data_IF_397013235203
#
_entry.id   IF_397013235203
#
_cell.length_a   1.000
_cell.length_b   1.000
_cell.length_c   1.000
_cell.angle_alpha   90.00
_cell.angle_beta   90.00
_cell.angle_gamma   90.00
#
_symmetry.space_group_name_H-M   'P 1'
#
loop_
_entity.id
_entity.type
_entity.pdbx_description
1 polymer ?
#
# COMPACT_ATOMS: atom_id res chain seq x y z
N UNK A 1 -4.67 7.59 20.40
CA UNK A 1 -5.07 6.37 21.73
C UNK A 1 -6.36 6.70 22.31
N UNK A 2 -6.21 7.95 23.08
CA UNK A 2 -7.65 8.21 23.40
C UNK A 2 -8.68 8.75 22.43
N UNK A 3 -8.35 9.38 21.24
CA UNK A 3 -8.77 9.72 20.28
C UNK A 3 -9.82 8.03 19.84
N UNK A 4 -8.80 7.30 19.54
CA UNK A 4 -8.98 6.20 18.87
C UNK A 4 -9.65 5.25 19.41
N UNK A 5 -9.79 5.70 21.18
CA UNK A 5 -10.67 4.68 21.69
C UNK A 5 -12.23 5.05 22.19
N UNK A 6 -11.96 6.52 21.82
CA UNK A 6 -13.00 7.55 21.78
C UNK A 6 -13.97 7.73 20.34
N UNK A 7 -13.59 7.22 19.32
CA UNK A 7 -14.04 7.43 18.06
C UNK A 7 -14.77 6.20 18.05
N UNK A 8 -16.02 6.93 17.34
CA UNK A 8 -17.44 6.19 16.61
C UNK A 8 -18.14 6.22 15.64
N UNK A 9 -18.30 5.46 15.07
CA UNK A 9 -18.78 5.36 13.11
C UNK A 9 -19.75 6.66 12.96
N UNK A 10 -20.66 6.75 14.20
CA UNK A 10 -22.28 7.97 14.22
C UNK A 10 -21.21 9.24 14.41
N UNK A 11 -19.92 9.57 14.49
CA UNK A 11 -19.19 11.03 15.08
C UNK A 11 -19.60 11.88 14.20
N UNK A 12 -20.57 12.59 13.64
CA UNK A 12 -20.98 13.43 12.86
C UNK A 12 -19.47 14.28 12.03
N UNK A 13 -18.50 14.43 12.37
CA UNK A 13 -16.85 14.71 11.95
C UNK A 13 -16.82 14.02 10.76
N UNK A 14 -17.32 12.86 11.15
CA UNK A 14 -17.00 11.76 9.78
C UNK A 14 -18.12 12.26 8.36
N UNK A 15 -17.15 12.90 8.01
CA UNK A 15 -17.56 13.53 6.37
C UNK A 15 -17.82 12.48 5.52
N UNK A 16 -19.66 12.40 4.93
CA UNK A 16 -19.47 11.50 4.40
C UNK A 16 -18.76 11.04 3.13
N UNK A 17 -18.02 12.42 3.01
CA UNK A 17 -17.28 12.30 1.80
C UNK A 17 -15.95 11.82 2.32
N UNK A 18 -15.23 11.39 3.44
CA UNK A 18 -14.31 10.63 3.75
C UNK A 18 -14.69 9.39 3.64
N UNK A 19 -15.69 8.44 3.33
CA UNK A 19 -16.21 7.09 3.10
C UNK A 19 -15.83 6.69 1.73
N UNK A 20 -15.24 5.76 1.37
CA UNK A 20 -15.63 4.47 0.15
C UNK A 20 -16.96 4.55 -0.27
N UNK A 21 -17.06 4.35 -1.40
CA UNK A 21 -18.43 4.27 -2.25
C UNK A 21 -18.18 3.22 -2.77
N UNK A 22 -16.47 2.65 -3.24
CA UNK A 22 -16.22 1.52 -3.75
C UNK A 22 -16.23 0.76 -3.42
N UNK A 23 -16.68 -0.76 -3.34
CA UNK A 23 -16.15 -2.29 -2.58
C UNK A 23 -14.38 -2.11 -3.63
N UNK A 24 -14.19 -3.38 -2.88
CA UNK A 24 -13.30 -4.26 -3.86
C UNK A 24 -13.80 -4.56 -4.63
N UNK A 25 -12.92 -4.40 -6.01
CA UNK A 25 -13.51 -4.97 -7.61
C UNK A 25 -12.62 -6.46 -7.56
N UNK A 26 -13.54 -7.63 -7.98
CA UNK A 26 -12.45 -8.99 -8.21
C UNK A 26 -11.23 -8.81 -9.67
N UNK A 27 -10.19 -9.21 -9.39
CA UNK A 27 -9.55 -8.58 -10.76
C UNK A 27 -10.57 -10.70 -11.33
N UNK A 28 -10.45 -10.44 -12.85
CA UNK A 28 -10.59 -11.59 -13.57
C UNK A 28 -9.30 -12.36 -13.77
N UNK A 29 -9.27 -13.95 -13.96
CA UNK A 29 -8.30 -14.16 -13.94
C UNK A 29 -7.43 -14.24 -15.34
N UNK A 30 -6.13 -14.77 -14.94
CA UNK A 30 -5.37 -14.28 -16.39
C UNK A 30 -5.57 -14.99 -17.39
N UNK A 31 -5.82 -14.39 -18.69
CA UNK A 31 -6.29 -15.18 -19.81
C UNK A 31 -5.81 -16.70 -19.98
N UNK A 32 -6.36 -17.88 -20.29
CA UNK A 32 -5.63 -18.81 -20.60
C UNK A 32 -4.69 -18.60 -21.08
N UNK A 33 -3.61 -18.96 -21.60
CA UNK A 33 -2.26 -18.96 -22.35
C UNK A 33 -2.74 -20.06 -23.49
N UNK A 34 -2.93 -19.88 -24.50
CA UNK A 34 -2.69 -21.34 -25.66
C UNK A 34 -1.13 -21.53 -25.43
N UNK A 35 -1.18 -22.81 -25.58
CA UNK A 35 0.50 -23.51 -25.54
C UNK A 35 0.81 -23.17 -26.82
N UNK A 36 1.87 -21.83 -27.04
CA UNK A 36 2.89 -21.93 -28.10
C UNK A 36 3.58 -23.10 -28.30
N UNK A 37 3.39 -23.59 -29.62
CA UNK A 37 3.99 -24.66 -29.96
C UNK A 37 5.25 -25.15 -29.57
N UNK A 38 5.87 -26.63 -28.94
CA UNK A 38 6.94 -26.16 -28.28
C UNK A 38 7.79 -26.43 -29.36
N UNK A 39 8.88 -25.22 -29.19
CA UNK A 39 9.84 -25.57 -29.90
C UNK A 39 11.08 -26.95 -29.10
N UNK A 40 12.03 -27.54 -29.41
CA UNK A 40 12.61 -28.26 -28.64
C UNK A 40 14.02 -27.39 -28.03
N UNK A 41 14.05 -27.89 -26.89
CA UNK A 41 14.36 -28.12 -25.55
C UNK A 41 16.04 -27.79 -26.10
N UNK A 42 16.94 -26.46 -25.89
CA UNK A 42 18.32 -26.12 -25.38
C UNK A 42 17.71 -25.67 -23.63
N UNK A 43 19.03 -26.42 -23.28
CA UNK A 43 19.30 -27.03 -21.51
C UNK A 43 19.31 -25.47 -21.16
N UNK A 44 18.64 -24.80 -21.20
CA UNK A 44 18.46 -23.50 -20.35
C UNK A 44 17.18 -23.50 -18.88
N UNK A 45 17.34 -23.75 -17.82
CA UNK A 45 16.68 -23.74 -16.65
C UNK A 45 15.57 -22.94 -17.06
N UNK A 46 14.30 -23.10 -16.99
CA UNK A 46 12.85 -22.86 -17.14
C UNK A 46 13.15 -21.10 -16.08
N UNK A 47 12.89 -19.82 -16.17
CA UNK A 47 12.51 -19.11 -15.15
C UNK A 47 11.63 -19.22 -14.55
N UNK A 48 12.15 -18.96 -13.27
CA UNK A 48 10.83 -19.07 -12.70
C UNK A 48 9.75 -18.13 -12.22
N UNK A 49 8.38 -19.00 -11.83
CA UNK A 49 7.22 -18.07 -12.31
C UNK A 49 7.29 -16.53 -11.93
N UNK A 50 7.16 -15.38 -12.08
CA UNK A 50 6.39 -14.01 -11.74
C UNK A 50 6.09 -13.90 -10.44
N UNK A 51 6.95 -12.65 -9.89
CA UNK A 51 6.38 -12.42 -8.50
C UNK A 51 4.73 -12.17 -8.53
N UNK A 52 4.09 -13.05 -7.32
CA UNK A 52 2.68 -12.89 -7.68
C UNK A 52 1.96 -11.94 -6.96
N UNK A 53 2.72 -11.41 -5.39
CA UNK A 53 2.27 -10.41 -5.13
C UNK A 53 2.61 -9.16 -5.10
N UNK A 54 2.66 -7.78 -5.18
CA UNK A 54 3.38 -6.59 -4.98
C UNK A 54 2.69 -6.02 -4.38
N UNK A 55 3.38 -5.13 -3.07
CA UNK A 55 2.85 -4.53 -2.16
C UNK A 55 3.68 -3.00 -2.19
N UNK A 56 2.85 -2.26 -2.81
CA UNK A 56 2.99 -1.15 -2.49
C UNK A 56 2.48 0.10 -1.51
N UNK A 57 3.97 0.20 -1.03
CA UNK A 57 3.40 1.31 0.19
C UNK A 57 3.76 2.83 0.39
N UNK A 58 2.83 3.46 0.33
CA UNK A 58 2.83 4.82 -0.41
C UNK A 58 3.07 5.69 0.92
N UNK A 59 4.35 5.99 1.19
CA UNK A 59 4.83 6.76 2.06
C UNK A 59 5.23 7.87 1.13
N UNK A 60 4.77 8.89 0.73
CA UNK A 60 4.59 9.81 -0.04
C UNK A 60 4.58 11.55 0.79
N UNK A 61 5.64 12.19 0.84
CA UNK A 61 6.04 13.43 1.65
C UNK A 61 4.86 13.40 2.94
N UNK A 62 4.66 12.13 3.98
CA UNK A 62 4.14 12.19 4.97
C UNK A 62 2.41 11.98 4.50
N UNK A 63 1.97 11.71 3.66
CA UNK A 63 0.48 11.39 3.26
C UNK A 63 -0.13 12.82 3.25
N UNK A 64 -1.83 12.29 2.79
CA UNK A 64 -2.92 13.96 3.11
C UNK A 64 -2.26 14.55 2.55
N UNK A 65 -1.96 15.12 1.07
CA UNK A 65 -2.18 15.80 0.42
C UNK A 65 -3.30 16.22 0.01
N UNK A 66 -3.50 18.16 -0.29
CA UNK A 66 -4.63 18.48 -0.39
C UNK A 66 -5.12 17.96 -1.82
N UNK A 67 -4.43 17.07 -3.05
CA UNK A 67 -4.90 16.59 -4.00
C UNK A 67 -5.79 15.11 -3.76
N UNK A 68 -5.68 15.06 -2.50
CA UNK A 68 -5.97 13.63 -1.77
C UNK A 68 -7.42 13.83 -1.16
N UNK A 69 -7.67 15.01 -1.21
CA UNK A 69 -9.42 15.56 -1.00
C UNK A 69 -10.21 14.95 -1.41
N UNK A 70 -11.50 14.64 -0.71
CA UNK A 70 -12.65 14.26 -1.71
C UNK A 70 -13.32 14.63 -2.48
N UNK A 71 -13.43 15.68 -2.01
CA UNK A 71 -13.81 17.26 -3.14
C UNK A 71 -12.83 17.38 -3.97
N UNK A 72 -11.58 16.82 -4.34
CA UNK A 72 -10.58 17.75 -5.20
C UNK A 72 -10.07 18.80 -4.84
N UNK A 73 -9.08 18.97 -5.23
CA UNK A 73 -8.20 20.37 -5.12
C UNK A 73 -8.77 21.68 -6.31
N UNK A 74 -9.16 22.36 -5.95
CA UNK A 74 -9.66 23.68 -6.92
C UNK A 74 -9.00 25.00 -6.63
N UNK A 75 -8.42 25.86 -7.26
CA UNK A 75 -8.13 25.07 -8.46
C UNK A 75 -6.85 24.29 -8.66
N UNK A 76 -6.75 23.55 -9.75
CA UNK A 76 -5.75 22.57 -9.81
C UNK A 76 -4.38 23.29 -9.74
N UNK A 77 -3.51 22.70 -9.09
CA UNK A 77 -2.16 23.08 -8.77
C UNK A 77 -1.11 23.35 -10.08
N UNK A 78 -0.41 24.57 -10.32
CA UNK A 78 -0.19 24.35 -12.08
C UNK A 78 1.21 23.14 -12.02
N UNK A 79 2.06 22.66 -10.83
CA UNK A 79 2.71 21.74 -10.32
C UNK A 79 2.04 20.65 -10.93
N UNK A 80 2.85 19.24 -11.75
CA UNK A 80 2.21 17.71 -11.38
C UNK A 80 2.04 17.13 -10.34
N UNK A 81 0.90 16.52 -10.09
CA UNK A 81 0.30 15.46 -9.12
C UNK A 81 0.65 14.32 -9.30
N UNK A 82 1.53 13.42 -8.08
CA UNK A 82 1.96 12.12 -7.72
C UNK A 82 0.37 11.14 -8.02
N UNK A 83 0.70 10.58 -9.27
CA UNK A 83 -0.18 9.59 -9.40
C UNK A 83 0.29 8.05 -9.75
N UNK A 84 -0.40 7.38 -8.71
CA UNK A 84 -0.26 5.47 -8.84
C UNK A 84 -0.42 5.03 -10.49
N UNK A 85 -0.06 5.42 -11.51
CA UNK A 85 -0.82 4.47 -12.74
C UNK A 85 -0.51 3.20 -13.16
N UNK A 86 -0.12 2.77 -12.27
CA UNK A 86 0.60 1.20 -13.01
C UNK A 86 0.25 0.29 -11.72
N UNK A 87 -0.95 0.17 -11.53
CA UNK A 87 -1.89 -0.22 -10.46
C UNK A 87 -2.15 -2.08 -10.97
N UNK A 88 -1.88 -2.67 -12.73
CA UNK A 88 -2.06 -3.55 -13.02
C UNK A 88 -0.71 -4.66 -12.61
N UNK A 89 0.04 -3.47 -11.83
CA UNK A 89 1.51 -5.00 -11.12
C UNK A 89 1.04 -4.99 -9.48
N UNK A 90 0.29 -4.18 -8.98
CA UNK A 90 0.10 -3.76 -7.20
C UNK A 90 -1.37 -4.61 -7.00
N UNK A 91 -0.59 -5.71 -5.93
CA UNK A 91 -1.58 -6.59 -5.33
C UNK A 91 -2.36 -5.67 -4.10
N UNK A 92 -1.83 -4.99 -3.23
CA UNK A 92 -2.04 -4.65 -2.46
C UNK A 92 -1.38 -3.48 -2.32
N UNK A 93 -2.01 -2.31 -1.51
CA UNK A 93 -1.35 -0.70 -1.19
C UNK A 93 -1.42 -0.39 -0.10
N UNK A 94 -0.30 -0.22 0.87
CA UNK A 94 -0.67 0.64 2.03
C UNK A 94 -0.34 1.94 1.88
N UNK A 95 -1.67 2.93 2.47
CA UNK A 95 -1.42 4.23 2.68
C UNK A 95 -0.30 4.68 4.12
N UNK A 96 0.48 5.14 3.72
CA UNK A 96 1.60 5.53 4.74
C UNK A 96 1.38 6.44 5.35
N UNK A 97 1.70 7.04 6.39
CA UNK A 97 2.32 8.18 7.17
C UNK A 97 2.66 7.69 8.32
N UNK A 98 3.61 8.91 9.20
CA UNK A 98 3.87 9.03 10.40
C UNK A 98 2.68 9.02 11.36
N UNK A 99 1.53 9.18 11.19
CA UNK A 99 0.17 9.57 12.05
C UNK A 99 0.34 7.94 12.88
N UNK A 100 -0.25 8.03 13.99
CA UNK A 100 -0.64 6.49 15.02
C UNK A 100 -1.81 5.77 14.12
N UNK A 101 -2.77 6.75 13.60
CA UNK A 101 -3.77 5.87 12.85
C UNK A 101 -3.67 6.29 11.41
N UNK A 102 -3.29 5.98 10.36
CA UNK A 102 -3.34 6.00 8.66
C UNK A 102 -4.96 5.72 7.92
N UNK A 103 -5.61 6.62 8.12
CA UNK A 103 -6.94 6.03 7.31
C UNK A 103 -6.93 6.25 5.89
N UNK A 104 -6.57 5.74 5.36
CA UNK A 104 -6.42 5.81 3.32
C UNK A 104 -7.35 6.85 3.15
N UNK A 105 -7.06 7.93 2.54
CA UNK A 105 -7.78 8.90 1.67
C UNK A 105 -9.45 8.22 0.48
N UNK A 106 -10.38 8.61 0.89
CA UNK A 106 -11.42 7.66 -0.30
C UNK A 106 -11.22 8.03 -1.64
N UNK A 107 -10.64 8.93 -2.38
CA UNK A 107 -10.19 9.08 -3.72
C UNK A 107 -9.20 7.86 -3.90
N UNK A 108 -8.31 7.59 -2.91
CA UNK A 108 -7.50 6.11 -2.85
C UNK A 108 -8.18 5.26 -2.75
N UNK A 109 -9.00 4.94 -1.90
CA UNK A 109 -9.56 3.54 -1.96
C UNK A 109 -10.32 3.64 -3.04
N UNK A 110 -11.27 4.02 -3.56
CA UNK A 110 -11.89 4.57 -4.76
C UNK A 110 -11.08 3.53 -6.39
N UNK A 111 -10.54 4.41 -6.26
CA UNK A 111 -9.49 4.15 -7.32
C UNK A 111 -8.88 2.95 -7.26
N UNK A 112 -8.22 2.28 -6.41
CA UNK A 112 -7.79 1.23 -6.23
C UNK A 112 -8.74 0.02 -6.42
N UNK A 113 -9.45 0.11 -5.06
CA UNK A 113 -10.71 -1.05 -5.43
C UNK A 113 -11.05 -0.79 -6.70
N UNK A 114 -11.34 -0.15 -7.42
CA UNK A 114 -11.92 -0.24 -8.81
C UNK A 114 -10.99 -0.92 -9.70
N UNK A 115 -9.75 -0.86 -9.50
CA UNK A 115 -8.53 -1.91 -10.10
C UNK A 115 -8.55 -2.81 -9.54
N UNK A 116 -8.99 -3.55 -8.28
CA UNK A 116 -8.94 -4.75 -8.04
C UNK A 116 -7.70 -4.71 -6.72
N UNK A 117 -7.62 -3.40 -6.73
CA UNK A 117 -6.17 -3.25 -5.41
C UNK A 117 -6.73 -3.25 -4.14
N UNK A 118 -5.81 -4.14 -3.71
CA UNK A 118 -6.66 -4.13 -2.10
C UNK A 118 -5.93 -3.15 -1.27
N UNK A 119 -6.55 -2.44 -0.09
CA UNK A 119 -5.99 -1.19 0.83
C UNK A 119 -5.93 -0.82 1.73
N UNK A 120 -4.67 -1.27 2.78
CA UNK A 120 -4.67 -1.40 3.91
C UNK A 120 -4.22 0.31 4.36
N UNK A 121 -4.68 0.68 5.92
CA UNK A 121 -4.23 1.82 6.56
C UNK A 121 -3.01 1.04 7.20
N UNK A 122 -2.52 2.66 7.88
CA UNK A 122 -1.37 2.13 8.60
C UNK A 122 -1.77 2.58 10.77
N UNK A 123 -0.94 1.23 10.93
CA UNK A 123 -1.10 1.20 12.58
C UNK A 123 0.82 1.71 12.76
N UNK A 124 1.09 2.65 13.29
CA UNK A 124 2.51 2.93 13.44
C UNK A 124 2.48 3.49 15.00
N UNK A 125 3.41 2.46 15.66
CA UNK A 125 4.03 3.63 16.98
C UNK A 125 5.82 3.96 16.35
N UNK A 126 6.22 4.86 16.84
CA UNK A 126 7.22 5.68 16.71
C UNK A 126 8.55 6.15 17.80
N UNK A 127 9.40 6.13 18.10
CA UNK A 127 9.87 6.56 18.93
C UNK A 127 9.63 6.94 20.39
N UNK A 128 10.11 7.90 21.29
CA UNK A 128 9.64 7.61 22.56
C UNK A 128 7.90 8.43 22.65
N UNK A 129 7.04 8.52 22.22
CA UNK A 129 5.54 8.82 22.33
C UNK A 129 5.28 7.56 21.72
N UNK A 130 6.09 6.63 20.94
CA UNK A 130 5.38 5.01 20.54
C UNK A 130 5.08 4.55 22.08
N UNK A 131 6.24 4.86 22.72
CA UNK A 131 6.12 3.71 24.09
C UNK A 131 4.85 4.35 25.22
N UNK A 132 4.07 5.59 25.33
CA UNK A 132 2.78 5.84 25.72
C UNK A 132 1.78 5.49 25.17
N UNK A 133 1.78 4.87 23.52
CA UNK A 133 0.74 4.48 23.16
C UNK A 133 0.63 3.17 23.23
N UNK A 134 2.12 2.59 23.29
CA UNK A 134 2.30 0.87 23.64
C UNK A 134 1.75 0.58 25.03
N UNK A 135 1.57 1.51 26.14
CA UNK A 135 0.94 1.19 27.04
C UNK A 135 -0.34 0.78 27.39
N UNK A 136 -1.07 1.49 26.00
CA UNK A 136 -2.13 1.38 25.79
C UNK A 136 -2.69 0.48 25.06
N UNK A 137 -2.03 0.02 24.17
CA UNK A 137 -2.47 -0.90 22.82
C UNK A 137 -3.22 -2.38 23.30
N UNK A 138 -2.81 -3.18 24.69
CA UNK A 138 -3.33 -4.04 25.24
C UNK A 138 -4.36 -3.63 25.92
N UNK A 139 -5.11 -2.66 25.88
CA UNK A 139 -6.25 -2.69 27.09
C UNK A 139 -7.66 -3.13 26.43
N UNK A 140 -7.81 -3.93 27.87
CA UNK A 140 -9.23 -4.74 27.69
C UNK A 140 -10.55 -4.36 27.89
N UNK A 141 -11.33 -4.04 27.32
CA UNK A 141 -13.20 -4.04 27.13
C UNK A 141 -13.27 -4.66 28.43
N UNK A 142 -14.61 -4.65 28.58
CA UNK A 142 -15.63 -5.08 29.94
C UNK A 142 -16.16 -6.50 29.79
N UNK A 143 -15.91 -7.19 28.05
CA UNK A 143 -15.88 -8.45 27.90
C UNK A 143 -14.68 -9.35 27.58
N UNK A 144 -13.49 -8.25 27.92
CA UNK A 144 -11.97 -8.92 27.55
C UNK A 144 -11.54 -9.05 26.43
N UNK A 145 -12.00 -8.40 25.48
CA UNK A 145 -11.90 -7.83 24.14
C UNK A 145 -10.58 -6.54 24.01
N UNK A 146 -9.42 -6.69 23.15
CA UNK A 146 -9.05 -5.97 23.00
C UNK A 146 -9.08 -4.90 22.15
N UNK A 147 -9.83 -3.69 22.94
CA UNK A 147 -10.69 -2.37 22.60
C UNK A 147 -9.88 -1.80 21.33
N UNK A 148 -8.56 -2.03 20.81
CA UNK A 148 -8.28 -1.25 20.12
C UNK A 148 -8.22 -2.12 19.13
N UNK A 149 -8.15 -3.62 18.99
CA UNK A 149 -8.39 -4.46 17.86
C UNK A 149 -9.97 -4.50 17.43
N UNK A 150 -10.82 -4.12 18.19
CA UNK A 150 -12.16 -3.51 17.51
C UNK A 150 -12.51 -2.38 16.96
N UNK A 151 -11.73 -1.25 17.56
CA UNK A 151 -11.53 -0.05 17.04
C UNK A 151 -11.06 0.06 15.78
N UNK A 152 -9.45 -0.69 15.52
CA UNK A 152 -9.34 -0.58 13.92
C UNK A 152 -10.10 -1.34 12.92
N UNK A 153 -10.86 -2.27 13.63
CA UNK A 153 -11.45 -3.40 12.64
C UNK A 153 -12.52 -2.61 12.20
N UNK A 154 -13.38 -1.69 13.32
CA UNK A 154 -14.99 -0.62 12.78
C UNK A 154 -14.46 0.33 11.70
N UNK A 155 -13.59 0.92 12.01
CA UNK A 155 -12.21 1.90 11.22
C UNK A 155 -12.35 1.46 9.84
N UNK A 156 -11.80 0.25 9.63
CA UNK A 156 -11.65 -0.64 8.09
C UNK A 156 -12.50 -0.65 7.72
N UNK A 157 -13.50 -1.51 8.58
CA UNK A 157 -15.36 -1.70 7.68
C UNK A 157 -16.05 0.12 7.30
N UNK A 158 -16.11 0.82 8.46
CA UNK A 158 -16.62 2.29 8.20
C UNK A 158 -15.92 3.27 7.05
N UNK A 159 -14.53 3.14 6.79
CA UNK A 159 -14.37 4.04 5.92
C UNK A 159 -14.33 2.67 4.59
N UNK A 160 -13.94 2.05 4.49
CA UNK A 160 -14.43 0.96 3.59
C UNK A 160 -13.13 0.35 2.88
N UNK A 161 -12.23 0.54 3.91
CA UNK A 161 -10.67 -0.25 3.09
C UNK A 161 -10.55 -1.73 4.01
N UNK A 162 -9.22 -2.23 3.56
CA UNK A 162 -8.99 -3.55 3.95
C UNK A 162 -8.12 -4.00 4.50
N UNK A 163 -7.90 -3.36 6.15
CA UNK A 163 -7.19 -3.65 7.29
C UNK A 163 -6.05 -2.65 7.30
N UNK A 164 -4.87 -3.38 7.57
CA UNK A 164 -3.74 -3.15 8.30
C UNK A 164 -2.29 -3.50 8.15
N UNK A 165 -1.23 -2.18 7.98
CA UNK A 165 -0.16 -2.42 8.38
C UNK A 165 0.17 -2.30 9.72
N UNK A 166 0.44 -3.21 10.46
CA UNK A 166 1.15 -2.76 11.92
C UNK A 166 2.56 -2.73 11.69
N UNK A 167 2.98 -1.55 12.34
CA UNK A 167 4.21 -0.83 12.36
C UNK A 167 4.66 -0.86 13.53
N UNK A 168 5.33 -1.24 14.53
CA UNK A 168 5.24 -1.16 16.05
C UNK A 168 7.09 -1.52 16.24
N UNK A 169 7.63 0.47 15.83
CA UNK A 169 8.78 0.69 15.80
C UNK A 169 9.10 1.27 17.46
N UNK A 170 8.51 0.93 18.20
CA UNK A 170 8.94 1.58 19.52
C UNK A 170 8.76 0.02 20.91
N UNK A 171 9.22 0.48 21.89
CA UNK A 171 9.53 -0.70 22.66
C UNK A 171 8.35 -0.52 23.83
N UNK A 172 7.52 -1.95 24.06
CA UNK A 172 6.51 -1.48 25.32
C UNK A 172 7.36 -1.27 26.67
N UNK A 173 6.50 -0.22 27.42
CA UNK A 173 7.21 0.25 28.73
C UNK A 173 7.31 -1.01 29.63
N UNK A 174 8.51 -1.01 29.92
CA UNK A 174 9.05 -1.75 31.66
C UNK A 174 8.42 -3.71 31.36
N UNK A 175 8.84 -4.10 32.67
CA UNK A 175 9.12 -5.82 32.58
C UNK A 175 7.34 -6.22 32.23
N UNK A 176 6.35 -5.84 31.44
CA UNK A 176 5.15 -5.84 31.36
C UNK A 176 5.06 -6.90 29.88
N UNK A 177 5.73 -5.97 29.09
CA UNK A 177 5.74 -7.31 27.65
C UNK A 177 5.69 -8.40 28.06
N UNK A 178 4.78 -9.05 27.35
CA UNK A 178 4.25 -10.53 26.88
C UNK A 178 4.29 -10.87 25.20
N UNK A 179 5.41 -11.43 24.79
CA UNK A 179 4.94 -11.57 23.13
C UNK A 179 3.35 -12.31 22.78
N UNK A 180 3.18 -13.05 23.89
CA UNK A 180 2.07 -13.86 23.70
C UNK A 180 0.81 -13.35 24.10
N UNK A 181 0.76 -11.86 24.46
CA UNK A 181 -0.05 -11.13 24.27
C UNK A 181 -0.33 -10.06 23.74
N UNK A 182 0.49 -9.28 22.81
CA UNK A 182 0.72 -9.13 21.66
C UNK A 182 0.30 -10.21 20.43
N UNK A 183 0.48 -11.26 20.93
CA UNK A 183 -0.17 -12.41 19.94
C UNK A 183 -1.37 -12.42 19.52
N UNK A 184 -2.14 -12.24 21.00
CA UNK A 184 -3.12 -12.41 21.28
C UNK A 184 -4.31 -11.10 20.75
N UNK A 185 -3.33 -10.22 20.66
CA UNK A 185 -3.71 -8.95 20.11
C UNK A 185 -3.95 -8.95 18.50
N UNK A 186 -2.56 -9.21 17.83
CA UNK A 186 -2.94 -9.46 16.75
C UNK A 186 -4.15 -10.38 15.88
N UNK A 187 -3.86 -11.11 16.74
CA UNK A 187 -4.97 -12.57 15.99
C UNK A 187 -6.06 -12.04 16.60
N UNK A 188 -6.72 -11.55 17.72
CA UNK A 188 -8.11 -10.56 17.43
C UNK A 188 -8.64 -9.56 16.39
N UNK A 189 -7.14 -8.63 16.59
CA UNK A 189 -7.25 -7.72 15.50
C UNK A 189 -7.72 -8.61 13.71
N UNK A 190 -6.88 -9.33 13.28
CA UNK A 190 -6.89 -10.37 12.29
C UNK A 190 -8.08 -10.83 12.32
N UNK A 191 -8.79 -11.54 13.03
CA UNK A 191 -10.22 -12.12 13.55
C UNK A 191 -11.40 -11.02 13.28
N UNK A 192 -11.00 -9.94 13.54
CA UNK A 192 -12.30 -8.87 13.78
C UNK A 192 -12.37 -8.13 12.44
N UNK A 193 -11.20 -7.66 12.56
CA UNK A 193 -11.04 -7.48 10.22
C UNK A 193 -11.47 -8.41 9.11
N UNK A 194 -11.61 -9.72 9.70
CA UNK A 194 -11.55 -10.64 8.60
C UNK A 194 -13.34 -11.05 8.43
N UNK A 195 -13.63 -10.75 10.02
CA UNK A 195 -15.33 -10.87 9.92
C UNK A 195 -16.17 -9.42 9.57
N UNK A 196 -15.40 -8.29 9.54
CA UNK A 196 -16.05 -6.79 8.97
C UNK A 196 -16.05 -6.30 7.62
N UNK A 197 -14.51 -7.17 7.72
CA UNK A 197 -14.09 -6.66 6.04
C UNK A 197 -13.42 -8.31 5.22
N UNK A 198 -14.86 -8.52 3.90
CA UNK A 198 -14.24 -9.17 3.05
C UNK A 198 -13.30 -9.31 2.42
N UNK A 199 -12.36 -9.97 3.11
CA UNK A 199 -11.09 -10.35 2.51
C UNK A 199 -10.44 -9.59 2.91
N UNK A 200 -10.26 -8.70 3.92
CA UNK A 200 -9.05 -7.66 4.85
C UNK A 200 -7.99 -8.49 5.02
N UNK A 201 -6.81 -7.73 5.41
CA UNK A 201 -5.79 -8.27 5.73
C UNK A 201 -5.12 -7.36 6.59
N UNK A 202 -4.14 -8.00 7.98
CA UNK A 202 -3.46 -7.35 8.92
C UNK A 202 -1.98 -8.07 8.84
N UNK A 203 -0.94 -7.10 7.89
CA UNK A 203 0.65 -7.13 8.16
C UNK A 203 1.67 -6.57 8.83
N UNK A 204 2.32 -7.94 9.48
CA UNK A 204 2.95 -7.48 10.54
C UNK A 204 4.54 -6.53 9.84
N UNK A 205 5.05 -5.51 10.62
CA UNK A 205 6.01 -4.98 9.97
C UNK A 205 7.16 -5.49 10.54
N UNK A 206 8.70 -6.08 10.38
CA UNK A 206 9.78 -6.57 10.92
C UNK A 206 10.54 -5.51 11.52
N UNK A 207 9.82 -5.24 12.88
CA UNK A 207 10.87 -4.08 13.74
C UNK A 207 10.74 -4.41 15.18
N UNK A 208 9.92 -4.62 15.77
CA UNK A 208 9.44 -5.30 17.68
C UNK A 208 9.75 -6.47 17.37
N UNK A 209 10.69 -6.86 18.18
CA UNK A 209 11.11 -8.60 18.24
C UNK A 209 10.11 -9.18 19.45
N UNK A 210 10.43 -10.73 19.69
CA UNK A 210 9.65 -11.10 20.98
C UNK A 210 10.58 -10.86 22.19
N UNK A 211 11.68 -10.25 22.08
CA UNK A 211 12.65 -9.35 23.27
C UNK A 211 12.47 -7.84 23.68
N UNK A 212 10.88 -7.57 23.29
CA UNK A 212 10.54 -6.24 23.20
C UNK A 212 11.48 -4.93 22.73
N UNK A 213 12.51 -5.11 21.63
CA UNK A 213 13.39 -4.57 21.07
C UNK A 213 13.14 -4.17 19.70
N UNK A 214 13.17 -3.30 19.30
CA UNK A 214 13.05 -2.86 17.78
C UNK A 214 14.40 -2.86 17.23
N UNK A 215 14.42 -4.08 16.41
CA UNK A 215 15.57 -4.58 15.84
C UNK A 215 15.07 -5.22 15.02
N UNK A 216 15.19 -4.53 13.20
CA UNK A 216 14.56 -4.85 12.11
C UNK A 216 15.46 -6.20 11.80
N UNK A 217 14.96 -7.96 11.73
CA UNK A 217 15.80 -8.71 11.11
C UNK A 217 16.28 -9.13 9.75
N UNK A 218 15.43 -7.64 8.99
CA UNK A 218 16.09 -8.33 7.63
C UNK A 218 15.77 -9.23 7.19
N UNK A 219 14.31 -9.80 7.45
CA UNK A 219 13.74 -11.39 7.07
C UNK A 219 13.07 -11.85 8.76
N UNK A 220 12.30 -13.03 8.29
CA UNK A 220 11.73 -14.28 8.70
C UNK A 220 12.80 -14.98 9.61
N UNK A 221 12.49 -14.21 11.30
CA UNK A 221 13.45 -15.18 11.82
C UNK A 221 12.49 -15.72 13.40
N UNK A 222 13.34 -16.31 14.31
CA UNK A 222 12.45 -16.66 15.64
C UNK A 222 12.21 -15.73 16.37
N UNK A 223 12.65 -14.34 16.62
CA UNK A 223 12.32 -12.77 17.04
C UNK A 223 11.42 -12.61 16.39
N UNK A 224 11.08 -12.67 15.10
CA UNK A 224 9.71 -11.88 14.60
C UNK A 224 8.44 -13.06 13.95
N UNK A 225 8.50 -14.29 14.18
CA UNK A 225 7.80 -15.21 13.71
C UNK A 225 6.75 -15.67 14.32
N UNK A 226 6.92 -15.58 15.67
CA UNK A 226 5.16 -15.69 16.65
C UNK A 226 4.72 -14.76 15.90
N UNK A 227 4.68 -13.48 15.54
CA UNK A 227 3.70 -12.19 15.14
C UNK A 227 3.40 -12.41 13.70
N UNK A 228 4.01 -13.20 12.92
CA UNK A 228 3.54 -13.30 11.81
C UNK A 228 3.13 -14.56 11.48
N UNK A 229 3.00 -15.68 12.61
CA UNK A 229 1.77 -16.41 12.81
C UNK A 229 0.54 -16.49 13.06
N UNK A 230 0.39 -15.32 13.53
CA UNK A 230 -0.62 -14.47 13.96
C UNK A 230 -1.28 -13.40 13.06
N UNK A 231 -0.70 -13.34 11.87
CA UNK A 231 -1.09 -12.02 10.72
C UNK A 231 -1.00 -12.92 9.51
N UNK A 232 -1.82 -11.79 8.68
CA UNK A 232 -1.96 -12.36 6.99
C UNK A 232 -0.78 -12.50 6.23
N UNK A 233 -0.04 -11.41 6.55
CA UNK A 233 1.16 -11.27 6.26
C UNK A 233 2.70 -10.80 6.77
N UNK A 234 3.65 -10.82 6.37
CA UNK A 234 5.15 -10.00 6.58
C UNK A 234 5.60 -9.33 6.06
N UNK A 235 5.94 -7.68 6.28
CA UNK A 235 6.61 -6.97 5.24
C UNK A 235 8.11 -7.02 6.24
N UNK A 236 9.00 -7.54 5.45
CA UNK A 236 10.40 -7.73 5.88
C UNK A 236 11.06 -5.82 5.59
N UNK A 237 12.00 -5.52 6.92
CA UNK A 237 12.71 -4.35 6.90
C UNK A 237 13.72 -4.38 5.48
N UNK A 238 14.37 -3.51 4.74
CA UNK A 238 14.63 -3.47 3.92
C UNK A 238 16.61 -3.83 3.33
N UNK A 239 16.99 -3.87 4.48
CA UNK A 239 18.43 -4.07 4.60
C UNK A 239 19.09 -5.68 4.64
N UNK A 240 18.37 -6.69 3.98
CA UNK A 240 18.41 -7.73 3.39
C UNK A 240 19.69 -7.90 2.80
N UNK A 241 20.63 -9.27 2.75
CA UNK A 241 20.99 -9.97 0.98
C UNK A 241 20.18 -10.78 1.06
N UNK A 242 21.04 -11.75 0.16
CA UNK A 242 20.74 -13.02 -0.24
C UNK A 242 20.84 -14.05 0.85
N UNK A 243 21.60 -14.32 1.53
CA UNK A 243 21.43 -15.13 2.95
C UNK A 243 20.13 -14.92 3.60
N UNK A 244 19.69 -13.67 4.15
CA UNK A 244 19.25 -13.49 4.77
C UNK A 244 17.54 -13.84 4.00
N UNK A 245 17.45 -13.44 2.40
CA UNK A 245 16.45 -13.95 1.67
C UNK A 245 16.26 -15.28 2.07
N UNK A 246 16.95 -15.84 1.54
CA UNK A 246 17.14 -17.54 1.59
C UNK A 246 16.55 -18.07 2.88
N UNK A 247 17.51 -17.91 3.76
CA UNK A 247 16.70 -18.09 5.46
C UNK A 247 15.20 -17.74 5.82
N UNK A 248 14.90 -16.83 5.21
CA UNK A 248 13.41 -16.04 4.98
C UNK A 248 12.37 -17.45 4.98
N UNK A 249 13.19 -17.43 3.14
CA UNK A 249 12.23 -18.31 2.77
C UNK A 249 12.19 -19.97 2.71
N UNK A 250 13.07 -20.21 3.90
CA UNK A 250 12.62 -21.65 4.64
C UNK A 250 11.99 -21.77 5.34
N UNK A 251 12.85 -20.37 6.52
CA UNK A 251 11.55 -20.73 7.33
C UNK A 251 10.23 -20.39 6.89
N UNK A 252 9.80 -19.65 5.78
CA UNK A 252 8.44 -19.62 5.37
C UNK A 252 7.60 -20.88 4.83
N UNK A 253 8.20 -21.48 4.14
CA UNK A 253 7.91 -22.83 3.55
C UNK A 253 7.91 -23.34 4.76
N UNK A 254 8.40 -23.60 5.31
CA UNK A 254 8.07 -24.72 6.42
C UNK A 254 6.92 -24.50 7.24
N UNK A 255 6.72 -22.97 7.17
CA UNK A 255 5.00 -22.43 7.89
C UNK A 255 4.10 -22.70 6.51
N UNK A 256 4.70 -22.83 5.35
CA UNK A 256 3.49 -23.25 4.39
C UNK A 256 2.99 -21.79 3.89
N UNK A 257 3.82 -20.99 4.08
CA UNK A 257 3.56 -19.04 3.72
C UNK A 257 4.84 -18.27 3.11
N UNK A 258 5.30 -19.25 2.02
CA UNK A 258 6.56 -18.11 1.19
C UNK A 258 5.71 -17.04 0.55
N UNK A 259 4.33 -16.97 0.17
CA UNK A 259 3.42 -16.22 -0.54
C UNK A 259 3.39 -14.79 0.31
N UNK A 260 3.28 -14.68 1.52
CA UNK A 260 2.66 -14.00 2.66
C UNK A 260 3.86 -13.55 3.18
N UNK A 261 5.23 -13.62 2.32
CA UNK A 261 6.39 -12.69 2.66
C UNK A 261 6.41 -11.88 1.96
N UNK A 262 6.07 -9.96 2.38
CA UNK A 262 6.76 -8.99 1.44
C UNK A 262 8.50 -8.85 1.45
N UNK A 263 8.94 -9.04 0.85
CA UNK A 263 10.16 -8.94 0.56
C UNK A 263 10.64 -7.29 0.11
N UNK A 264 10.92 -6.75 1.26
CA UNK A 264 10.98 -4.87 1.60
C UNK A 264 12.59 -4.51 0.52
N UNK A 265 11.51 -3.30 -0.51
CA UNK A 265 12.92 -2.53 -1.17
C UNK A 265 12.06 -1.35 -0.59
N UNK A 266 13.31 -0.08 0.10
CA UNK A 266 13.47 1.05 -0.14
C UNK A 266 13.59 1.71 -1.10
N UNK A 267 12.71 2.16 -2.03
CA UNK A 267 13.11 3.27 -3.67
C UNK A 267 13.57 4.51 -2.76
N UNK A 268 14.40 4.84 -1.94
CA UNK A 268 14.82 6.01 -1.89
C UNK A 268 16.31 5.07 -1.50
N UNK A 269 16.29 3.92 -1.60
CA UNK A 269 17.78 3.40 -1.52
C UNK A 269 18.64 3.25 -0.12
N UNK A 270 17.67 3.22 1.47
CA UNK A 270 18.42 3.05 2.34
C UNK A 270 18.64 1.51 2.52
N UNK A 271 19.49 1.16 2.63
CA UNK A 271 20.45 -0.39 2.96
C UNK A 271 19.80 -1.31 2.03
N UNK A 272 18.71 -0.82 1.09
CA UNK A 272 18.30 -1.95 0.20
C UNK A 272 19.54 -2.28 -1.05
N UNK A 273 19.17 -3.59 -1.35
CA UNK A 273 20.36 -4.42 -2.97
C UNK A 273 19.59 -3.76 -3.87
N UNK A 274 21.12 -3.15 -4.34
CA UNK A 274 20.61 -2.37 -5.43
C UNK A 274 20.59 -0.89 -5.46
N UNK A 275 20.28 -0.27 -3.92
CA UNK A 275 20.41 1.46 -3.67
C UNK A 275 19.13 1.91 -4.58
N UNK A 276 18.10 1.69 -4.22
CA UNK A 276 16.56 2.34 -4.44
C UNK A 276 16.71 2.52 -6.01
N UNK A 277 15.69 3.37 -6.25
CA UNK A 277 15.62 4.48 -8.04
C UNK A 277 15.44 3.11 -8.69
N UNK A 278 15.63 3.33 -9.69
CA UNK A 278 16.07 2.68 -11.24
C UNK A 278 16.40 1.08 -10.73
N UNK A 279 17.33 1.20 -9.51
CA UNK A 279 17.94 0.03 -8.52
C UNK A 279 17.63 -0.84 -8.58
N UNK A 280 15.86 -0.94 -7.80
CA UNK A 280 15.16 -1.75 -7.35
C UNK A 280 15.03 -3.10 -8.72
N UNK A 281 15.08 -2.98 -9.34
CA UNK A 281 15.10 -4.18 -10.30
C UNK A 281 16.31 -5.27 -9.99
N UNK A 282 17.48 -4.62 -9.04
CA UNK A 282 18.39 -5.64 -8.39
C UNK A 282 17.60 -6.40 -7.72
N UNK A 283 17.06 -5.72 -6.72
CA UNK A 283 16.61 -6.33 -5.67
C UNK A 283 15.25 -7.46 -5.87
N UNK A 284 14.49 -6.72 -6.77
CA UNK A 284 13.53 -7.60 -7.27
C UNK A 284 13.98 -9.13 -8.04
N UNK A 285 15.26 -9.04 -9.02
CA UNK A 285 15.62 -9.69 -9.58
C UNK A 285 16.43 -11.34 -8.39
N UNK A 286 16.72 -10.46 -7.46
CA UNK A 286 16.77 -11.69 -6.05
C UNK A 286 15.72 -12.05 -5.46
N UNK A 287 14.46 -11.40 -5.19
CA UNK A 287 12.87 -12.00 -4.54
C UNK A 287 12.47 -12.32 -5.92
N UNK A 288 12.92 -12.74 -7.19
CA UNK A 288 11.88 -13.23 -8.25
C UNK A 288 12.51 -14.97 -8.25
N UNK A 289 14.10 -14.77 -8.05
CA UNK A 289 14.57 -16.27 -7.48
C UNK A 289 14.23 -16.57 -6.23
N UNK A 290 14.17 -16.01 -5.07
CA UNK A 290 13.82 -16.57 -4.15
C UNK A 290 11.93 -16.89 -4.02
N UNK A 291 11.29 -16.20 -4.88
CA UNK A 291 9.85 -16.93 -5.02
C UNK A 291 9.40 -16.22 -3.57
N UNK A 292 9.14 -15.63 -2.47
CA UNK A 292 8.70 -14.69 -1.76
C UNK A 292 7.91 -13.67 -2.97
N UNK A 293 6.77 -12.68 -1.95
CA UNK A 293 6.32 -11.65 -2.81
C UNK A 293 7.35 -10.69 -2.66
N UNK A 294 6.73 -9.10 -3.07
CA UNK A 294 7.48 -8.25 -3.10
C UNK A 294 6.99 -6.88 -2.43
N UNK A 295 7.77 -6.03 -1.46
CA UNK A 295 7.34 -5.03 -0.85
C UNK A 295 7.86 -3.74 -1.53
N UNK A 296 7.19 -2.41 -2.26
CA UNK A 296 8.28 -1.77 -2.97
C UNK A 296 7.53 -0.62 -1.54
N UNK A 297 8.30 0.55 -0.66
CA UNK A 297 8.68 1.45 0.29
C UNK A 297 8.36 2.44 -0.28
N UNK A 298 8.04 3.53 -0.18
CA UNK A 298 8.13 4.61 -0.72
C UNK A 298 7.99 5.06 -2.66
N UNK A 299 7.49 4.16 -3.25
CA UNK A 299 7.49 4.38 -4.97
C UNK A 299 7.39 5.75 -5.23
N UNK A 300 6.87 6.50 -4.51
CA UNK A 300 6.67 8.11 -4.68
C UNK A 300 8.28 8.62 -4.79
N UNK A 301 9.45 8.16 -4.55
CA UNK A 301 10.63 8.17 -5.37
C UNK A 301 10.67 8.99 -6.58
N UNK A 302 9.82 8.12 -7.69
CA UNK A 302 9.45 8.64 -9.32
C UNK A 302 9.31 10.29 -9.16
N UNK A 303 8.63 10.59 -8.57
CA UNK A 303 8.00 11.96 -8.25
C UNK A 303 8.39 12.85 -7.46
N UNK A 304 9.05 12.37 -6.25
CA UNK A 304 9.88 13.09 -4.93
C UNK A 304 11.33 13.51 -5.32
N UNK A 305 12.36 12.90 -5.93
CA UNK A 305 13.58 12.52 -6.37
C UNK A 305 13.69 13.78 -7.37
N UNK A 306 12.54 14.02 -8.05
CA UNK A 306 12.69 14.72 -9.53
C UNK A 306 12.30 16.35 -9.22
N UNK A 307 11.43 16.23 -8.19
CA UNK A 307 10.44 17.56 -7.53
C UNK A 307 9.42 17.15 -8.66
N UNK A 308 8.84 16.05 -9.36
CA UNK A 308 7.61 16.41 -10.13
C UNK A 308 8.11 16.30 -11.75
N UNK A 309 9.26 16.81 -12.05
CA UNK A 309 9.95 17.11 -13.53
C UNK A 309 10.12 15.68 -13.96
N UNK A 310 9.59 15.56 -15.51
CA UNK A 310 8.99 14.92 -16.58
C UNK A 310 8.42 13.17 -15.70
N UNK A 311 7.45 13.53 -14.50
CA UNK A 311 7.34 12.31 -13.74
C UNK A 311 6.87 11.10 -14.64
N UNK A 312 5.52 11.40 -16.10
CA UNK A 312 5.09 10.66 -16.45
C UNK A 312 6.60 9.23 -17.44
N UNK A 313 7.49 10.46 -17.36
CA UNK A 313 9.28 9.56 -18.29
C UNK A 313 9.58 8.81 -17.06
N UNK A 314 9.72 8.78 -15.78
CA UNK A 314 10.62 8.42 -14.52
C UNK A 314 9.47 7.74 -14.67
N UNK A 315 8.16 7.64 -14.09
CA UNK A 315 7.60 6.59 -13.79
C UNK A 315 7.39 5.31 -14.49
N UNK A 316 7.01 5.77 -15.79
CA UNK A 316 7.30 4.73 -16.82
C UNK A 316 8.46 3.90 -17.21
N UNK A 317 9.48 4.79 -16.69
CA UNK A 317 10.64 3.68 -17.00
C UNK A 317 11.01 3.12 -15.27
N UNK A 318 10.36 3.53 -14.87
CA UNK A 318 10.53 2.86 -13.31
C UNK A 318 9.68 1.62 -13.15
N UNK A 319 8.62 1.35 -13.68
CA UNK A 319 7.43 0.48 -13.69
C UNK A 319 7.87 -0.43 -14.76
N UNK A 320 7.40 -0.03 -15.76
CA UNK A 320 7.52 -0.48 -17.16
C UNK A 320 8.30 -0.80 -17.90
N UNK A 321 9.39 0.16 -17.83
CA UNK A 321 10.38 0.17 -18.79
C UNK A 321 10.21 1.38 -19.73
N UNK A 322 11.44 1.40 -20.81
CA UNK A 322 11.25 2.68 -21.99
C UNK A 322 10.60 2.12 -23.06
N UNK A 323 10.28 0.87 -23.45
CA UNK A 323 9.81 0.14 -24.50
C UNK A 323 11.14 -0.24 -25.30
N UNK A 324 12.44 0.17 -24.87
CA UNK A 324 13.69 -0.40 -25.58
C UNK A 324 13.99 -1.92 -25.51
N UNK A 325 15.32 -2.56 -25.72
CA UNK A 325 15.58 -3.87 -25.47
C UNK A 325 16.28 -4.45 -23.83
N UNK A 326 14.56 -4.38 -23.17
CA UNK A 326 14.33 -4.65 -21.74
C UNK A 326 15.65 -6.31 -21.70
N UNK A 327 16.27 -7.00 -22.02
CA UNK A 327 17.08 -7.99 -22.40
C UNK A 327 18.33 -7.12 -22.11
N UNK A 328 18.83 -6.61 -22.86
CA UNK A 328 19.77 -5.96 -23.07
C UNK A 328 20.28 -5.02 -21.44
N UNK A 329 19.33 -4.53 -21.00
CA UNK A 329 19.52 -3.93 -19.93
C UNK A 329 20.48 -4.13 -19.02
N UNK A 330 21.17 -3.83 -17.75
CA UNK A 330 21.61 -4.05 -16.76
C UNK A 330 20.43 -3.87 -15.68
N UNK A 331 19.50 -3.59 -15.97
CA UNK A 331 18.66 -2.92 -14.70
C UNK A 331 16.98 -3.12 -15.57
N UNK A 332 16.32 -3.72 -14.87
CA UNK A 332 15.20 -4.53 -15.35
C UNK A 332 13.67 -3.56 -14.63
N UNK A 333 13.12 -3.39 -15.42
CA UNK A 333 11.70 -2.53 -14.69
C UNK A 333 11.27 -3.53 -14.05
N UNK A 334 10.00 -2.93 -12.66
CA UNK A 334 8.95 -3.85 -11.95
C UNK A 334 8.93 -4.77 -12.78
N UNK A 335 7.88 -4.44 -13.90
CA UNK A 335 6.65 -5.34 -14.47
C UNK A 335 7.75 -5.96 -15.17
N UNK A 336 8.74 -6.31 -15.16
CA UNK A 336 9.50 -7.98 -15.79
C UNK A 336 9.67 -8.72 -15.18
N UNK A 337 9.56 -8.10 -13.47
CA UNK A 337 9.33 -9.28 -12.61
C UNK A 337 8.18 -9.87 -11.92
N UNK A 338 7.09 -9.05 -11.87
CA UNK A 338 5.89 -8.88 -10.90
C UNK A 338 4.83 -9.24 -12.56
N UNK A 339 4.12 -10.40 -11.52
CA UNK A 339 2.73 -10.79 -12.56
C UNK A 339 1.69 -9.55 -12.80
N UNK A 340 1.28 -9.30 -13.99
CA UNK A 340 -0.05 -8.45 -14.41
C UNK A 340 -1.10 -8.92 -13.99
N UNK A 341 -1.85 -8.03 -13.72
CA UNK A 341 -3.18 -8.18 -13.40
C UNK A 341 -4.51 -7.24 -14.06
N UNK A 342 -4.97 -8.63 -15.07
CA UNK A 342 -6.19 -7.81 -15.91
C UNK A 342 -6.91 -6.65 -14.88
N UNK A 343 -7.64 -6.15 -15.40
CA UNK A 343 -8.42 -5.08 -14.45
C UNK A 343 -9.93 -4.93 -15.54
N UNK A 344 -11.17 -4.70 -14.64
CA UNK A 344 -12.39 -4.53 -15.33
C UNK A 344 -13.53 -5.68 -14.44
N UNK A 345 -14.45 -5.85 -14.89
CA UNK A 345 -15.27 -7.15 -14.92
C UNK A 345 -15.34 -8.17 -15.46
N UNK A 346 -16.10 -9.55 -15.26
CA UNK A 346 -16.44 -10.89 -16.19
C UNK A 346 -17.00 -9.89 -17.15
N UNK A 347 -18.11 -9.50 -17.05
CA UNK A 347 -18.79 -8.90 -18.73
C UNK A 347 -18.64 -7.68 -19.63
N UNK A 348 -18.43 -6.44 -18.65
CA UNK A 348 -17.83 -5.04 -19.24
C UNK A 348 -16.46 -4.63 -18.91
N UNK A 349 -16.03 -3.83 -19.97
CA UNK A 349 -15.04 -2.81 -19.01
C UNK A 349 -15.79 -1.78 -19.96
N UNK A 350 -15.20 -0.34 -19.10
CA UNK A 350 -15.65 0.75 -19.39
C UNK A 350 -14.64 1.62 -18.77
N UNK A 351 -13.75 2.32 -19.75
CA UNK A 351 -13.13 3.56 -19.45
C UNK A 351 -13.01 4.78 -20.07
N UNK A 352 -12.87 5.91 -19.63
CA UNK A 352 -12.57 6.96 -20.30
C UNK A 352 -11.30 7.67 -19.57
N UNK A 353 -10.43 7.05 -19.74
CA UNK A 353 -8.77 6.91 -19.40
C UNK A 353 -8.83 8.59 -18.21
N UNK A 354 -10.01 8.45 -17.44
CA UNK A 354 -9.94 9.17 -16.49
C UNK A 354 -8.49 8.66 -15.67
N UNK A 355 -7.52 9.98 -15.07
CA UNK A 355 -6.64 10.10 -14.17
C UNK A 355 -7.03 10.16 -12.88
N UNK A 356 -7.94 10.93 -12.43
CA UNK A 356 -8.45 11.51 -11.23
C UNK A 356 -7.76 12.86 -10.96
N UNK A 357 -7.53 13.22 -12.13
CA UNK A 357 -6.94 14.83 -12.31
C UNK A 357 -6.56 15.47 -13.81
N UNK A 358 -6.55 16.63 -14.17
CA UNK A 358 -6.59 17.33 -15.51
C UNK A 358 -6.88 18.99 -15.45
N UNK A 359 -6.64 19.25 -16.58
CA UNK A 359 -6.22 20.81 -16.85
C UNK A 359 -7.73 21.19 -17.37
N UNK A 360 -9.06 20.31 -17.04
CA UNK A 360 -10.56 20.29 -17.21
C UNK A 360 -11.27 19.44 -16.95
N UNK A 361 -12.43 19.68 -17.46
CA UNK A 361 -13.59 18.39 -17.38
C UNK A 361 -14.34 18.30 -18.74
N UNK A 362 -13.95 17.20 -19.48
CA UNK A 362 -15.00 16.90 -20.81
C UNK A 362 -15.87 16.27 -20.28
N UNK A 363 -16.93 16.55 -21.28
CA UNK A 363 -18.02 15.76 -21.31
C UNK A 363 -18.76 15.44 -22.94
N UNK A 364 -18.43 14.54 -23.25
CA UNK A 364 -18.54 14.61 -24.76
C UNK A 364 -17.79 14.90 -25.98
N UNK A 365 -16.62 15.54 -24.87
CA UNK A 365 -15.70 15.64 -26.06
C UNK A 365 -15.54 17.30 -25.98
N UNK A 366 -16.55 18.14 -24.95
CA UNK A 366 -17.23 19.41 -24.76
C UNK A 366 -15.85 19.92 -23.39
N UNK A 367 -15.57 20.51 -23.36
CA UNK A 367 -15.28 21.43 -22.13
C UNK A 367 -16.52 22.02 -21.05
N UNK A 368 -16.87 21.65 -19.64
CA UNK A 368 -17.66 21.78 -18.86
C UNK A 368 -16.76 22.58 -18.22
N UNK A 369 -15.90 22.15 -17.61
CA UNK A 369 -15.09 22.90 -16.79
C UNK A 369 -13.23 22.82 -16.47
N UNK A 370 -13.02 24.46 -16.81
CA UNK A 370 -11.33 24.72 -16.55
C UNK A 370 -11.26 25.04 -15.06
N UNK A 371 -10.40 25.03 -14.41
CA UNK A 371 -9.83 25.59 -13.66
C UNK A 371 -10.16 27.07 -14.20
N UNK A 372 -10.62 28.03 -13.98
CA UNK A 372 -10.80 29.40 -13.92
C UNK A 372 -9.42 30.05 -12.94
N UNK A 373 -8.56 30.79 -13.60
CA UNK A 373 -7.99 32.02 -12.53
C UNK A 373 -9.27 32.37 -11.88
N UNK A 374 -9.00 32.95 -10.92
CA UNK A 374 -9.84 33.91 -9.86
C UNK A 374 -9.25 35.09 -10.99
N UNK A 375 -9.94 35.41 -11.93
CA UNK A 375 -9.60 37.14 -12.49
C UNK A 375 -10.76 37.75 -11.56
N UNK A 376 -10.76 38.71 -10.62
CA UNK A 376 -11.22 39.98 -10.28
C UNK A 376 -12.19 40.14 -10.66
N UNK A 377 -12.71 39.82 -11.50
CA UNK A 377 -13.88 40.89 -12.57
C UNK A 377 -15.19 41.43 -11.37
N UNK A 378 -15.18 42.81 -10.97
CA UNK A 378 -16.28 43.50 -10.57
C UNK A 378 -17.70 42.65 -10.66
N UNK A 379 -18.33 42.44 -9.73
CA UNK A 379 -19.99 42.27 -9.38
C UNK A 379 -20.40 43.12 -10.58
N UNK A 380 -21.05 42.88 -10.97
CA UNK A 380 -22.72 43.51 -12.06
C UNK A 380 -23.40 43.84 -11.02
N UNK A 381 -23.74 44.80 -10.25
CA UNK A 381 -24.81 45.53 -9.84
C UNK A 381 -25.14 46.12 -10.94
N UNK A 382 -26.74 45.59 -11.00
CA UNK A 382 -27.76 46.23 -12.04
C UNK A 382 -28.47 44.80 -12.22
N UNK A 383 -29.70 44.18 -11.50
CA UNK A 383 -30.92 43.39 -11.50
C UNK A 383 -31.61 45.21 -11.82
N UNK A 384 -32.11 45.51 -12.77
CA UNK A 384 -33.24 46.47 -12.95
C UNK A 384 -34.41 45.39 -13.49
N UNK A 385 -35.68 45.23 -12.95
CA UNK A 385 -36.57 45.31 -13.28
C UNK A 385 -37.56 43.90 -14.01
N UNK A 386 -38.57 43.48 -13.80
CA UNK A 386 -40.36 43.10 -14.41
C UNK A 386 -40.25 43.36 -15.74
N UNK A 387 -40.52 41.95 -16.16
CA UNK A 387 -42.24 41.16 -15.32
C UNK A 387 -42.14 39.78 -16.52
#
# INVERSE_FOLDING_TARGET
MLELADWRPEDIKIQASKVSNTPLLQRPPPPLTSPLPAHPSTTVATPPPPIPNLLSCHDYKGGYHPSESAQGQFPAPPEPIYTAAHLHLISTFVYFSHNLVSIPPSPWINTLHRNGVRVLGTFIVEHHVGSTALSRLLDKGSEGEYIFATQLALIAETYGFDGWLMNIEASFPGESFRPGELQAFLRELRSAVAELVPGGQVIWYDALTVLNQVHWQNGLTLLNAPFFAVTDGMFTNYGWREPQLQATRIMADSMNRVPDIYTGIDCFGRGSLGGGGFGVGEALSAIWRAGTSAALFAPGWTYEHFDGKDFETVDRRFWVGDGGDVEGSSVKPVSYFVSEKACGGSEFFVTNFNRGFGKGWWVDGIVCSTPRAHTPTPCPADIKGFV
#
